data_IF_324776434318
#
_entry.id   IF_324776434318
#
_cell.length_a   1.000
_cell.length_b   1.000
_cell.length_c   1.000
_cell.angle_alpha   90.00
_cell.angle_beta   90.00
_cell.angle_gamma   90.00
#
_symmetry.space_group_name_H-M   'P 1'
#
loop_
_entity.id
_entity.type
_entity.pdbx_description
1 polymer ?
#
# COMPACT_ATOMS: atom_id res chain seq x y z
N UNK A 1 -18.34 15.08 -2.63
CA UNK A 1 -17.23 14.74 -3.69
C UNK A 1 -16.84 13.23 -3.14
N UNK A 2 -16.50 12.66 -2.01
CA UNK A 2 -16.18 11.30 -2.11
C UNK A 2 -17.06 10.72 -2.63
N UNK A 3 -18.53 10.91 -2.28
CA UNK A 3 -19.26 9.48 -2.59
C UNK A 3 -19.33 9.72 -4.24
N UNK A 4 -18.83 10.76 -5.08
CA UNK A 4 -18.83 10.75 -6.39
C UNK A 4 -18.09 9.67 -6.85
N UNK A 5 -16.25 9.60 -5.88
CA UNK A 5 -15.26 9.28 -5.78
C UNK A 5 -15.56 7.19 -5.86
N UNK A 6 -16.15 7.17 -4.65
CA UNK A 6 -16.49 5.84 -4.83
C UNK A 6 -17.30 5.37 -5.33
N UNK A 7 -18.70 6.05 -6.00
CA UNK A 7 -19.27 5.48 -6.90
C UNK A 7 -18.63 5.01 -8.60
N UNK A 8 -17.97 6.27 -8.47
CA UNK A 8 -17.41 6.14 -10.37
C UNK A 8 -15.91 4.86 -9.87
N UNK A 9 -15.33 4.68 -8.79
CA UNK A 9 -14.84 3.43 -8.92
C UNK A 9 -15.46 2.35 -8.90
N UNK A 10 -16.71 2.19 -8.23
CA UNK A 10 -17.98 1.13 -8.67
C UNK A 10 -17.81 0.95 -9.85
N UNK A 11 -18.52 2.02 -10.89
CA UNK A 11 -18.82 1.75 -11.88
C UNK A 11 -17.67 1.04 -13.12
N UNK A 12 -16.62 1.45 -12.46
CA UNK A 12 -15.30 1.13 -13.67
C UNK A 12 -14.85 -0.45 -13.47
N UNK A 13 -14.76 -0.89 -12.30
CA UNK A 13 -14.66 -2.17 -11.25
C UNK A 13 -15.29 -3.04 -12.05
N UNK A 14 -15.43 -3.35 -13.26
CA UNK A 14 -15.99 -4.48 -14.19
C UNK A 14 -15.23 -6.33 -13.90
N UNK A 15 -16.03 -7.21 -14.11
CA UNK A 15 -15.02 -8.54 -13.95
C UNK A 15 -13.86 -8.29 -14.86
N UNK A 16 -13.52 -8.00 -15.88
CA UNK A 16 -11.99 -8.17 -16.47
C UNK A 16 -11.26 -7.37 -16.04
N UNK A 17 -11.65 -6.15 -15.84
CA UNK A 17 -10.69 -5.23 -14.67
C UNK A 17 -10.10 -5.86 -13.54
N UNK A 18 -11.42 -6.19 -12.70
CA UNK A 18 -10.83 -7.22 -11.58
C UNK A 18 -9.70 -8.60 -12.09
N UNK A 19 -10.24 -9.11 -12.84
CA UNK A 19 -8.82 -9.98 -13.27
C UNK A 19 -7.82 -9.35 -13.80
N UNK A 20 -7.96 -8.22 -14.86
CA UNK A 20 -6.59 -7.38 -15.22
C UNK A 20 -5.53 -7.45 -14.15
N UNK A 21 -6.52 -6.73 -12.84
CA UNK A 21 -5.60 -6.10 -11.50
C UNK A 21 -5.24 -7.35 -10.69
N UNK A 22 -5.74 -8.35 -10.77
CA UNK A 22 -5.34 -9.57 -10.01
C UNK A 22 -4.18 -10.30 -10.93
N UNK A 23 -4.26 -10.09 -12.15
CA UNK A 23 -3.35 -10.97 -12.38
C UNK A 23 -2.39 -9.81 -12.49
N UNK A 24 -1.71 -8.63 -12.74
CA UNK A 24 -1.19 -7.32 -12.93
C UNK A 24 -0.69 -7.69 -11.20
N UNK A 25 -1.45 -7.62 -10.01
CA UNK A 25 -0.55 -7.87 -8.63
C UNK A 25 -0.16 -9.28 -8.75
N UNK A 26 -0.74 -10.01 -9.05
CA UNK A 26 0.60 -11.67 -9.19
C UNK A 26 1.84 -11.68 -9.77
N UNK A 27 1.64 -10.51 -10.78
CA UNK A 27 2.80 -10.74 -11.67
C UNK A 27 3.79 -9.71 -10.85
N UNK A 28 3.31 -8.91 -10.25
CA UNK A 28 4.24 -7.87 -9.70
C UNK A 28 4.88 -8.66 -8.31
N UNK A 29 4.20 -9.33 -7.92
CA UNK A 29 4.21 -10.00 -6.61
C UNK A 29 5.92 -11.38 -7.20
N UNK A 30 5.79 -12.30 -8.26
CA UNK A 30 6.19 -12.86 -8.72
C UNK A 30 7.62 -11.78 -9.25
N UNK A 31 7.81 -11.19 -9.95
CA UNK A 31 8.59 -10.62 -10.71
C UNK A 31 9.42 -9.47 -10.35
N UNK A 32 8.69 -8.87 -9.00
CA UNK A 32 9.56 -8.02 -8.90
C UNK A 32 9.52 -7.52 -7.28
N UNK A 33 8.81 -8.37 -6.54
CA UNK A 33 8.95 -8.33 -5.24
C UNK A 33 10.28 -9.41 -4.67
N UNK A 34 10.59 -10.35 -4.83
CA UNK A 34 12.02 -10.96 -5.13
C UNK A 34 13.31 -10.34 -5.13
N UNK A 35 13.59 -9.66 -6.03
CA UNK A 35 14.68 -8.70 -6.93
C UNK A 35 14.77 -7.57 -5.71
N UNK A 36 13.69 -7.35 -5.16
CA UNK A 36 13.53 -6.15 -4.30
C UNK A 36 14.42 -6.36 -2.92
N UNK A 37 13.28 -7.49 -2.34
CA UNK A 37 13.99 -8.14 -1.01
C UNK A 37 15.03 -8.32 -1.18
N UNK A 38 16.12 -9.14 -2.04
CA UNK A 38 17.58 -9.29 -2.33
C UNK A 38 17.94 -7.78 -1.72
N UNK A 39 17.87 -6.91 -2.98
CA UNK A 39 18.61 -5.36 -2.89
C UNK A 39 18.56 -4.71 -1.68
N UNK A 40 17.00 -4.99 -0.92
CA UNK A 40 17.45 -4.49 0.22
C UNK A 40 18.08 -5.18 1.08
N UNK A 41 18.13 -6.34 1.49
CA UNK A 41 19.27 -7.03 2.26
C UNK A 41 20.40 -6.97 2.21
N UNK A 42 20.74 -6.40 1.25
CA UNK A 42 22.40 -6.24 -0.05
C UNK A 42 22.53 -4.87 1.00
N UNK A 43 21.45 -3.87 0.77
CA UNK A 43 21.69 -2.51 0.86
C UNK A 43 21.91 -1.60 2.59
N UNK A 44 20.76 -2.44 2.91
CA UNK A 44 20.67 -2.21 4.85
C UNK A 44 22.02 -2.88 5.26
N UNK A 45 23.16 -3.85 4.91
CA UNK A 45 24.37 -4.02 5.40
C UNK A 45 23.69 -4.64 7.20
N UNK A 46 22.78 -5.28 6.98
CA UNK A 46 22.29 -5.94 8.42
C UNK A 46 21.38 -4.74 9.19
N UNK A 47 21.46 -3.17 8.93
CA UNK A 47 20.46 -2.14 9.62
C UNK A 47 18.88 -2.98 9.22
N UNK A 48 17.91 -2.26 10.18
CA UNK A 48 16.72 -2.20 9.97
C UNK A 48 16.06 -1.48 8.78
N UNK A 49 15.49 -2.25 8.02
CA UNK A 49 14.63 -1.03 6.78
C UNK A 49 13.82 -0.93 7.29
N UNK A 50 13.57 0.53 7.57
CA UNK A 50 11.91 1.03 8.23
C UNK A 50 10.82 0.97 7.66
N UNK A 51 11.06 0.98 6.12
CA UNK A 51 10.03 0.48 5.49
C UNK A 51 8.90 -0.63 5.39
N UNK A 52 9.90 -1.93 5.92
CA UNK A 52 9.60 -3.30 6.02
C UNK A 52 8.83 -3.57 7.32
N UNK A 53 8.94 -2.79 8.38
CA UNK A 53 8.67 -2.73 9.70
C UNK A 53 7.37 -2.24 9.88
N UNK A 54 6.25 -3.09 10.03
CA UNK A 54 5.21 -2.59 10.94
C UNK A 54 5.23 -1.06 11.96
N UNK A 55 6.06 -0.73 12.54
CA UNK A 55 6.49 0.20 13.76
C UNK A 55 7.62 0.29 13.76
N UNK A 56 8.14 1.48 13.77
CA UNK A 56 9.57 1.68 13.31
C UNK A 56 9.48 3.19 14.74
N UNK A 57 10.33 3.42 15.45
CA UNK A 57 10.53 4.67 16.21
C UNK A 57 11.49 5.67 15.21
N UNK A 58 11.11 7.18 15.20
CA UNK A 58 11.69 8.41 14.44
C UNK A 58 13.39 8.04 14.50
N UNK A 59 13.57 7.84 15.56
CA UNK A 59 15.03 7.87 15.98
C UNK A 59 16.01 6.53 15.15
N UNK A 60 14.70 5.52 14.27
CA UNK A 60 15.33 4.24 14.14
C UNK A 60 16.00 4.83 12.01
N UNK A 61 14.84 5.85 12.17
CA UNK A 61 14.81 6.24 10.76
C UNK A 61 16.03 7.73 10.23
N UNK A 62 16.56 8.15 11.84
CA UNK A 62 17.38 8.83 11.71
C UNK A 62 18.69 8.37 11.81
N UNK A 63 18.87 7.28 12.51
CA UNK A 63 19.79 6.44 12.58
C UNK A 63 20.17 5.55 11.26
N UNK A 64 19.43 5.14 11.15
CA UNK A 64 19.30 4.39 9.25
C UNK A 64 19.97 5.68 8.26
N UNK A 65 20.17 6.87 8.18
CA UNK A 65 20.46 7.43 7.46
C UNK A 65 21.81 7.80 7.63
N UNK A 66 22.30 7.90 9.13
CA UNK A 66 24.01 7.86 9.35
C UNK A 66 24.44 6.52 9.02
N UNK A 67 23.70 5.37 9.48
CA UNK A 67 24.55 3.57 8.97
C UNK A 67 24.73 4.00 7.26
N UNK A 68 23.67 4.05 6.48
CA UNK A 68 23.71 3.71 5.47
C UNK A 68 24.35 4.77 4.83
N UNK A 69 25.54 5.89 4.94
CA UNK A 69 26.76 6.71 4.72
C UNK A 69 26.08 7.72 3.55
N UNK A 70 26.44 8.08 2.54
CA UNK A 70 26.53 9.04 1.20
C UNK A 70 25.91 7.81 0.36
N UNK A 71 26.00 7.02 -0.10
CA UNK A 71 25.93 6.24 -1.25
C UNK A 71 24.67 5.24 -0.86
N UNK A 72 24.38 4.87 0.25
CA UNK A 72 22.96 3.97 0.88
C UNK A 72 21.87 5.13 0.84
N UNK A 73 22.35 6.26 1.56
CA UNK A 73 21.53 7.50 1.21
C UNK A 73 20.82 7.41 -0.27
N UNK A 74 21.26 7.39 -0.86
CA UNK A 74 21.39 7.87 -2.37
C UNK A 74 20.42 6.77 -2.81
N UNK A 75 20.84 5.31 -2.64
CA UNK A 75 20.08 4.34 -3.02
C UNK A 75 18.71 4.17 -2.89
N UNK A 76 18.75 4.41 -1.61
CA UNK A 76 17.29 4.74 -0.79
C UNK A 76 16.62 5.77 -1.21
N UNK A 77 17.04 6.45 -1.43
CA UNK A 77 16.11 7.95 -1.87
C UNK A 77 15.29 6.91 -3.24
N UNK A 78 16.80 6.57 -4.02
CA UNK A 78 16.16 6.09 -5.66
C UNK A 78 15.09 4.99 -5.74
N UNK A 79 15.41 4.13 -4.82
CA UNK A 79 14.18 3.13 -4.42
C UNK A 79 12.97 3.36 -4.51
N UNK A 80 12.73 4.44 -3.43
CA UNK A 80 11.39 5.11 -3.42
C UNK A 80 10.80 6.12 -4.09
N UNK A 81 11.33 6.35 -5.42
CA UNK A 81 11.25 6.95 -6.65
C UNK A 81 11.17 5.97 -7.43
N UNK A 82 11.22 4.92 -7.67
CA UNK A 82 11.37 3.63 -8.84
C UNK A 82 10.73 2.62 -8.37
N UNK A 83 11.14 1.29 -7.99
CA UNK A 83 9.86 0.46 -7.68
C UNK A 83 8.62 0.68 -6.78
N UNK A 84 9.25 1.53 -5.74
CA UNK A 84 8.25 1.73 -4.33
C UNK A 84 7.62 2.84 -4.88
N UNK A 85 7.24 3.25 -5.74
CA UNK A 85 6.04 4.58 -6.68
C UNK A 85 5.48 3.27 -7.26
N UNK A 86 5.84 2.28 -7.79
CA UNK A 86 4.64 1.36 -8.47
C UNK A 86 4.06 0.15 -7.56
N UNK A 87 4.63 -0.30 -6.83
CA UNK A 87 3.90 -0.91 -5.60
C UNK A 87 2.73 -0.31 -5.21
N UNK A 88 2.91 0.73 -4.70
CA UNK A 88 1.77 1.51 -3.98
C UNK A 88 0.04 1.50 -5.00
N UNK A 89 0.45 1.99 -6.44
CA UNK A 89 -0.03 2.10 -7.26
C UNK A 89 -0.41 0.23 -7.75
N UNK A 90 0.07 -0.30 -7.86
CA UNK A 90 -0.60 -1.96 -7.87
C UNK A 90 -1.45 -2.27 -7.06
N UNK A 91 -1.10 -2.34 -5.54
CA UNK A 91 -1.72 -2.96 -4.42
C UNK A 91 -3.22 -2.05 -4.72
N UNK A 92 -2.81 -0.81 -4.89
CA UNK A 92 -4.55 0.50 -4.53
C UNK A 92 -5.46 -0.18 -5.62
N UNK A 93 -4.82 -0.09 -6.73
CA UNK A 93 -5.57 -0.67 -7.56
C UNK A 93 -6.25 -1.98 -7.54
N UNK A 94 -5.62 -3.25 -7.10
CA UNK A 94 -5.94 -4.08 -7.45
C UNK A 94 -7.26 -4.39 -6.02
N UNK A 95 -6.83 -3.46 -4.87
CA UNK A 95 -7.70 -3.54 -3.90
C UNK A 95 -9.36 -2.55 -3.79
N UNK A 96 -8.69 -1.31 -4.43
CA UNK A 96 -10.29 -0.73 -5.26
C UNK A 96 -10.94 -1.41 -5.91
N UNK A 97 -10.34 -2.43 -7.14
CA UNK A 97 -11.17 -2.90 -8.24
C UNK A 97 -11.69 -4.32 -7.39
N UNK A 98 -10.98 -5.41 -6.33
CA UNK A 98 -11.48 -6.01 -5.62
C UNK A 98 -12.58 -5.72 -4.96
N UNK A 99 -12.80 -4.88 -3.87
CA UNK A 99 -13.80 -4.05 -3.10
C UNK A 99 -14.73 -4.03 -3.70
N UNK A 100 -14.73 -3.14 -4.98
CA UNK A 100 -15.70 -2.39 -5.78
C UNK A 100 -16.42 -3.49 -6.49
N UNK A 101 -15.93 -4.56 -7.11
CA UNK A 101 -16.08 -5.57 -7.72
C UNK A 101 -17.19 -6.19 -6.76
N UNK A 102 -16.23 -6.84 -5.83
CA UNK A 102 -17.80 -8.08 -4.90
C UNK A 102 -19.00 -7.07 -4.31
N UNK A 103 -18.70 -5.66 -3.66
CA UNK A 103 -19.74 -5.15 -3.47
C UNK A 103 -20.98 -4.71 -4.49
N UNK A 104 -20.44 -4.89 -6.16
CA UNK A 104 -21.46 -4.63 -6.61
C UNK A 104 -22.63 -6.19 -6.99
N UNK A 105 -21.47 -7.09 -6.73
CA UNK A 105 -21.98 -8.45 -7.16
C UNK A 105 -22.61 -9.30 -6.47
N UNK A 106 -22.63 -8.63 -4.99
CA UNK A 106 -23.33 -9.23 -3.60
C UNK A 106 -24.58 -8.56 -4.04
N UNK A 107 -25.38 -9.58 -3.03
CA UNK A 107 -27.06 -9.22 -2.75
C UNK A 107 -27.68 -8.45 -1.28
N UNK A 108 -27.98 -7.74 -1.36
CA UNK A 108 -28.41 -7.46 0.30
C UNK A 108 -27.23 -6.13 0.94
N UNK A 109 -26.00 -6.03 0.33
CA UNK A 109 -24.91 -5.33 0.71
C UNK A 109 -25.55 -3.73 0.63
N UNK A 110 -25.07 -3.09 2.08
CA UNK A 110 -25.03 -1.87 2.64
C UNK A 110 -24.47 -0.36 1.47
N UNK A 111 -25.06 0.72 1.30
CA UNK A 111 -23.98 1.55 0.62
C UNK A 111 -23.00 2.14 1.21
N UNK A 112 -22.77 1.78 2.44
CA UNK A 112 -21.49 1.92 3.59
C UNK A 112 -20.67 1.77 3.14
N UNK A 113 -21.16 -0.44 3.01
CA UNK A 113 -19.66 -0.81 2.70
C UNK A 113 -19.34 -0.85 1.56
N UNK A 114 -19.65 -0.04 0.36
CA UNK A 114 -19.18 0.35 -0.88
C UNK A 114 -17.72 1.40 -0.58
N UNK A 115 -18.04 2.07 0.70
CA UNK A 115 -16.91 3.18 0.42
C UNK A 115 -15.65 2.82 1.06
N UNK A 116 -16.18 1.69 1.41
CA UNK A 116 -14.65 1.17 2.18
C UNK A 116 -13.79 0.63 0.76
N UNK A 117 -14.25 1.12 -0.83
CA UNK A 117 -13.26 1.25 -1.58
C UNK A 117 -12.44 2.55 -1.65
N UNK A 118 -12.62 3.05 -0.80
CA UNK A 118 -11.44 4.32 -0.73
C UNK A 118 -9.97 4.44 0.19
N UNK A 119 -10.65 3.26 1.42
CA UNK A 119 -9.53 2.73 2.22
C UNK A 119 -7.95 2.53 1.24
N UNK A 120 -7.77 1.71 0.23
CA UNK A 120 -6.51 1.45 -0.27
C UNK A 120 -6.48 2.79 -1.22
N UNK A 121 -7.03 3.86 -1.54
CA UNK A 121 -6.60 4.91 -2.06
C UNK A 121 -5.85 5.85 -0.84
N UNK A 122 -6.88 6.09 0.08
CA UNK A 122 -5.90 6.70 1.06
C UNK A 122 -4.41 5.68 1.35
N UNK A 123 -4.54 4.21 2.10
CA UNK A 123 -3.58 3.83 1.91
C UNK A 123 -1.99 4.22 0.69
N UNK A 124 -2.50 4.11 -0.63
CA UNK A 124 -1.96 4.53 -1.29
C UNK A 124 -1.17 6.23 -1.18
N UNK A 125 -2.25 7.32 -0.99
CA UNK A 125 -1.55 8.58 -0.70
C UNK A 125 -0.61 8.15 0.36
N UNK A 126 -0.45 7.89 1.16
CA UNK A 126 -0.26 7.46 2.92
C UNK A 126 1.36 7.29 2.70
N UNK A 127 1.21 6.07 1.88
CA UNK A 127 2.30 5.34 1.13
C UNK A 127 3.30 6.55 0.63
N UNK A 128 2.98 7.42 -0.82
CA UNK A 128 3.74 8.63 -1.07
C UNK A 128 4.63 9.72 -0.41
N UNK A 129 3.10 9.75 0.91
CA UNK A 129 3.93 10.37 1.67
C UNK A 129 5.17 10.23 2.59
N UNK A 130 4.97 9.12 3.10
CA UNK A 130 6.20 8.50 3.60
C UNK A 130 7.21 8.32 2.89
N UNK A 131 7.09 7.75 1.52
CA UNK A 131 8.20 7.69 0.61
C UNK A 131 9.04 9.08 0.60
N UNK A 132 8.00 10.48 0.31
CA UNK A 132 8.07 11.60 0.28
C UNK A 132 9.23 11.66 1.77
N UNK A 133 8.65 11.45 3.05
CA UNK A 133 9.05 11.72 4.32
C UNK A 133 10.55 11.29 4.51
N UNK A 134 10.38 9.87 4.40
CA UNK A 134 11.78 9.19 4.27
C UNK A 134 12.75 9.41 3.49
N UNK A 135 12.45 10.15 2.17
CA UNK A 135 13.07 10.50 1.32
C UNK A 135 14.29 11.84 1.88
N UNK A 136 13.57 12.51 2.24
CA UNK A 136 14.01 13.85 3.10
C UNK A 136 14.49 13.50 3.92
N UNK A 137 14.14 13.05 5.25
CA UNK A 137 15.11 12.24 6.19
C UNK A 137 16.71 11.85 5.43
N UNK A 138 16.86 11.46 5.02
CA UNK A 138 17.87 10.82 4.05
C UNK A 138 18.69 11.76 3.19
N UNK A 139 17.98 12.60 2.65
CA UNK A 139 18.58 14.09 1.62
C UNK A 139 19.00 15.08 2.53
N UNK A 140 18.55 15.12 3.80
CA UNK A 140 18.72 16.34 4.98
C UNK A 140 19.87 15.77 5.58
N UNK A 141 20.17 14.73 5.71
CA UNK A 141 22.03 14.20 6.44
C UNK A 141 22.73 14.78 6.81
N UNK A 142 23.62 16.04 7.43
CA UNK A 142 23.68 15.19 8.36
C UNK A 142 22.64 16.17 9.28
N UNK A 143 21.54 16.45 8.86
CA UNK A 143 20.54 17.74 9.69
C UNK A 143 19.27 16.41 10.59
N UNK A 144 19.64 16.56 11.55
CA UNK A 144 18.61 15.49 11.94
C UNK A 144 17.08 16.18 12.42
N UNK A 145 16.34 15.69 11.22
CA UNK A 145 14.94 16.39 11.37
C UNK A 145 13.97 15.93 12.35
N UNK A 146 14.06 15.73 13.61
CA UNK A 146 13.24 14.95 14.56
C UNK A 146 11.42 14.93 14.28
N UNK A 147 11.28 16.24 13.94
CA UNK A 147 9.40 16.32 13.26
C UNK A 147 9.15 15.91 12.01
N UNK A 148 10.85 15.69 11.18
CA UNK A 148 9.70 15.19 9.84
C UNK A 148 10.22 13.47 10.18
N UNK A 149 10.93 13.38 10.19
CA UNK A 149 10.97 11.58 10.99
C UNK A 149 9.70 11.31 11.49
N UNK A 150 9.27 11.98 12.93
CA UNK A 150 8.13 11.32 13.21
C UNK A 150 6.49 11.17 12.52
N UNK A 151 6.70 12.45 11.72
CA UNK A 151 5.80 12.54 10.48
C UNK A 151 5.75 11.29 9.45
N UNK A 152 6.91 11.16 8.82
CA UNK A 152 6.63 10.21 8.60
C UNK A 152 6.74 8.56 8.84
N UNK A 153 7.31 8.33 10.40
CA UNK A 153 6.89 7.07 10.94
C UNK A 153 5.11 7.43 11.56
N UNK A 154 4.85 8.11 11.28
CA UNK A 154 3.03 8.74 11.63
C UNK A 154 2.43 8.24 10.15
N UNK A 155 3.35 9.03 8.73
CA UNK A 155 2.27 7.94 7.80
C UNK A 155 2.62 6.32 7.12
N UNK A 156 3.49 5.84 7.87
CA UNK A 156 3.40 4.26 7.79
C UNK A 156 2.83 3.97 8.60
N UNK A 157 2.50 4.42 9.72
CA UNK A 157 1.56 3.41 10.52
C UNK A 157 0.02 3.79 9.94
N UNK A 158 -0.57 5.21 9.57
CA UNK A 158 -1.50 5.09 9.12
C UNK A 158 -1.96 4.34 7.85
N UNK A 159 -0.81 4.38 6.96
CA UNK A 159 -0.75 3.25 5.72
C UNK A 159 -1.23 1.96 5.97
N UNK A 160 -0.42 1.23 6.96
CA UNK A 160 -0.76 0.19 7.42
C UNK A 160 -1.85 -0.50 8.15
N UNK A 161 -2.41 0.66 8.46
CA UNK A 161 -3.70 0.71 9.08
C UNK A 161 -5.05 0.47 7.88
N UNK A 162 -4.53 1.62 7.06
CA UNK A 162 -5.20 1.34 5.75
C UNK A 162 -5.53 0.25 5.06
N UNK A 163 -3.91 -0.23 4.87
CA UNK A 163 -3.83 -1.32 4.29
C UNK A 163 -4.41 -2.86 4.82
N UNK A 164 -4.20 -2.73 6.11
CA UNK A 164 -5.29 -4.05 7.02
C UNK A 164 -6.69 -3.67 6.59
N UNK A 165 -7.28 -2.66 7.06
CA UNK A 165 -8.36 -2.63 6.70
C UNK A 165 -9.10 -2.56 5.07
N UNK A 166 -8.08 -2.68 4.26
CA UNK A 166 -8.77 -2.52 2.94
C UNK A 166 -8.71 -4.03 2.82
N UNK A 167 -7.65 -4.85 3.32
CA UNK A 167 -7.56 -6.44 2.83
C UNK A 167 -8.98 -6.97 3.58
N UNK A 168 -9.46 -6.50 4.68
CA UNK A 168 -10.13 -7.09 5.97
C UNK A 168 -11.69 -7.02 5.04
N UNK A 169 -11.83 -5.55 4.42
CA UNK A 169 -13.00 -5.25 3.81
C UNK A 169 -13.10 -6.24 2.16
N UNK A 170 -11.75 -6.12 1.48
CA UNK A 170 -11.69 -7.29 0.37
C UNK A 170 -12.29 -8.95 0.29
N UNK A 171 -11.19 -9.34 1.54
CA UNK A 171 -11.73 -10.90 2.05
C UNK A 171 -12.87 -11.44 2.40
N UNK A 172 -13.37 -10.09 3.17
CA UNK A 172 -14.78 -10.26 4.15
C UNK A 172 -16.24 -10.19 2.76
N UNK A 173 -15.80 -9.04 1.77
CA UNK A 173 -16.67 -9.26 0.31
C UNK A 173 -16.06 -10.52 -0.46
N UNK A 174 -15.18 -11.28 -0.48
CA UNK A 174 -14.71 -12.60 -0.98
C UNK A 174 -15.50 -13.22 0.19
N UNK A 175 -15.29 -13.35 1.08
CA UNK A 175 -16.20 -14.66 1.89
C UNK A 175 -17.54 -14.60 1.90
N UNK A 176 -18.43 -13.21 2.00
CA UNK A 176 -19.85 -12.85 1.41
C UNK A 176 -20.26 -13.83 0.27
N UNK A 177 -19.08 -13.47 -0.87
CA UNK A 177 -19.46 -13.76 -2.43
C UNK A 177 -19.05 -15.51 -2.41
N UNK A 178 -18.93 -15.67 -2.09
CA UNK A 178 -18.83 -17.56 -1.78
C UNK A 178 -19.39 -18.13 -0.83
N UNK A 179 -19.90 -17.27 -0.04
CA UNK A 179 -21.15 -18.08 0.70
C UNK A 179 -22.31 -18.03 -0.27
N UNK A 180 -22.57 -16.70 -0.75
CA UNK A 180 -23.59 -16.36 -1.33
C UNK A 180 -23.79 -17.53 -2.78
N UNK A 181 -22.64 -17.63 -3.29
CA UNK A 181 -22.70 -18.47 -4.20
C UNK A 181 -22.58 -20.00 -3.57
N UNK A 182 -22.66 -20.63 -2.73
CA UNK A 182 -22.77 -21.98 -2.21
C UNK A 182 -23.88 -21.71 -1.73
N UNK A 183 -24.72 -20.97 -1.75
CA UNK A 183 -26.49 -21.40 -1.46
C UNK A 183 -27.09 -21.23 -2.87
N UNK A 184 -26.48 -20.84 -3.50
CA UNK A 184 -27.40 -20.85 -5.29
C UNK A 184 -27.75 -19.06 -5.45
N UNK A 185 -27.41 -18.31 -3.91
CA UNK A 185 -28.04 -16.96 -4.15
C UNK A 185 -27.44 -16.14 -5.33
N UNK A 186 -26.17 -16.59 -6.29
CA UNK A 186 -25.76 -15.56 -7.08
C UNK A 186 -25.12 -16.61 -8.40
N UNK A 187 -25.50 -16.28 -9.20
CA UNK A 187 -24.67 -17.48 -10.36
C UNK A 187 -23.65 -17.40 -10.90
#
# INVERSE_FOLDING_TARGET
>A
MIKNISKWLNKISKTWVMILTVAAMALFMITVLPDQAASAEQNAGGSISPDTSFFYAPEDLLQAAEEYGAGGRLAYIQARWTFDLVFPLVYMVFLVTGISWFHQNLENQTEWIGYTNLLPVAAGLFDYLENTGASLVMGLYPAQVTGLALLTTIFSGVKWLLIAGSFLAYFGLAGAALFQWVRGKIR
#
